data_IF_657737443606
#
_entry.id   IF_657737443606
#
_cell.length_a   1.000
_cell.length_b   1.000
_cell.length_c   1.000
_cell.angle_alpha   90.00
_cell.angle_beta   90.00
_cell.angle_gamma   90.00
#
_symmetry.space_group_name_H-M   'P 1'
#
loop_
_entity.id
_entity.type
_entity.pdbx_description
1 polymer ?
#
# COMPACT_ATOMS: atom_id res chain seq x y z
N UNK A 1 -37.70 -28.51 -46.15
CA UNK A 1 -36.42 -28.66 -46.37
C UNK A 1 -35.93 -27.17 -47.29
N UNK A 2 -35.00 -26.03 -46.19
CA UNK A 2 -34.60 -24.74 -47.17
C UNK A 2 -35.37 -23.89 -47.64
N UNK A 3 -35.91 -22.87 -47.22
CA UNK A 3 -36.18 -21.95 -47.89
C UNK A 3 -35.43 -20.24 -46.59
N UNK A 4 -35.40 -19.40 -47.39
CA UNK A 4 -34.47 -18.52 -46.40
C UNK A 4 -35.42 -17.29 -46.14
N UNK A 5 -34.95 -16.52 -44.66
CA UNK A 5 -35.70 -15.57 -44.55
C UNK A 5 -34.99 -14.19 -44.73
N UNK A 6 -35.14 -13.71 -45.40
CA UNK A 6 -34.98 -12.12 -45.97
C UNK A 6 -35.70 -11.57 -45.03
N UNK A 7 -35.31 -10.49 -44.42
CA UNK A 7 -35.99 -9.30 -43.58
C UNK A 7 -34.95 -8.33 -43.85
N UNK A 8 -35.81 -7.19 -44.38
CA UNK A 8 -35.35 -5.97 -45.25
C UNK A 8 -34.95 -4.88 -43.92
N UNK A 9 -33.83 -4.36 -44.16
CA UNK A 9 -33.75 -2.59 -43.58
C UNK A 9 -34.09 -1.99 -44.89
N UNK A 10 -35.03 -1.13 -44.71
CA UNK A 10 -35.26 0.14 -45.45
C UNK A 10 -36.34 0.84 -43.91
N UNK A 11 -35.92 2.59 -43.94
CA UNK A 11 -36.53 3.41 -43.92
C UNK A 11 -35.82 4.72 -43.44
N UNK A 12 -34.92 5.17 -44.15
CA UNK A 12 -34.70 6.18 -44.69
C UNK A 12 -35.31 7.76 -44.34
N UNK A 13 -34.54 8.81 -44.10
CA UNK A 13 -34.89 9.90 -44.74
C UNK A 13 -34.14 11.22 -44.02
N UNK A 14 -33.54 12.36 -44.68
CA UNK A 14 -33.03 12.79 -45.81
C UNK A 14 -32.10 13.94 -45.49
N UNK A 15 -31.29 13.97 -45.88
CA UNK A 15 -30.55 15.09 -46.31
C UNK A 15 -30.71 16.29 -46.63
N UNK A 16 -29.74 17.50 -46.68
CA UNK A 16 -29.43 18.77 -47.22
C UNK A 16 -28.61 19.13 -46.70
N UNK A 17 -27.58 20.20 -47.11
CA UNK A 17 -26.90 20.24 -48.43
C UNK A 17 -25.59 21.56 -48.12
N UNK A 18 -24.55 21.23 -48.57
CA UNK A 18 -23.27 21.79 -48.78
C UNK A 18 -23.52 23.39 -48.17
N UNK A 19 -21.96 23.56 -47.96
CA UNK A 19 -21.38 24.71 -48.71
C UNK A 19 -20.44 24.83 -48.08
N UNK A 20 -18.95 25.21 -48.85
CA UNK A 20 -17.54 25.30 -49.13
C UNK A 20 -17.57 26.45 -48.26
N UNK A 21 -16.76 26.63 -47.21
CA UNK A 21 -16.11 27.92 -46.84
C UNK A 21 -14.78 27.29 -46.48
N UNK A 22 -13.80 28.45 -47.41
CA UNK A 22 -12.20 27.71 -46.92
C UNK A 22 -11.65 28.11 -45.53
N UNK A 23 -11.12 26.89 -45.33
CA UNK A 23 -10.43 26.79 -44.47
C UNK A 23 -9.23 27.76 -44.46
N UNK A 24 -9.07 29.04 -43.54
CA UNK A 24 -7.73 29.93 -43.39
C UNK A 24 -6.88 28.89 -43.36
N UNK A 25 -5.79 28.48 -44.10
CA UNK A 25 -4.81 28.11 -43.60
C UNK A 25 -3.83 29.22 -42.80
N UNK A 26 -4.41 29.25 -41.08
CA UNK A 26 -3.70 30.33 -40.27
C UNK A 26 -2.59 29.79 -40.33
N UNK A 27 -1.20 29.83 -41.21
CA UNK A 27 -0.17 30.29 -40.80
C UNK A 27 0.17 31.72 -39.85
N UNK A 28 -0.14 31.10 -38.69
CA UNK A 28 -0.05 32.42 -37.97
C UNK A 28 1.98 32.00 -37.61
N UNK A 29 2.55 32.14 -38.32
CA UNK A 29 4.13 32.40 -37.97
C UNK A 29 4.22 33.62 -36.51
N UNK A 30 3.40 33.43 -35.07
CA UNK A 30 3.99 33.88 -34.25
C UNK A 30 5.31 33.50 -34.45
N UNK A 31 6.36 34.65 -33.94
CA UNK A 31 7.38 34.99 -33.34
C UNK A 31 7.55 34.05 -32.23
N UNK A 32 8.13 32.60 -31.63
CA UNK A 32 8.00 31.95 -30.76
C UNK A 32 9.04 33.22 -29.48
N UNK A 33 8.14 33.79 -28.74
CA UNK A 33 8.25 34.72 -27.58
C UNK A 33 8.70 33.93 -26.67
N UNK A 34 10.27 33.48 -26.59
CA UNK A 34 11.30 33.02 -25.59
C UNK A 34 10.78 34.01 -24.40
N UNK A 35 9.46 33.85 -23.80
CA UNK A 35 9.26 34.58 -22.62
C UNK A 35 7.87 34.28 -21.82
N UNK A 36 7.51 33.12 -21.72
CA UNK A 36 6.65 32.99 -20.82
C UNK A 36 6.42 31.03 -20.34
N UNK A 37 7.72 31.17 -19.53
CA UNK A 37 7.74 30.46 -18.38
C UNK A 37 6.21 31.33 -17.59
N UNK A 38 5.67 30.71 -17.54
CA UNK A 38 4.81 30.60 -16.47
C UNK A 38 5.28 30.89 -15.17
N UNK A 39 4.90 32.32 -14.95
CA UNK A 39 5.97 32.60 -13.44
C UNK A 39 4.78 32.05 -12.40
N UNK A 40 4.77 30.89 -11.73
CA UNK A 40 3.87 30.53 -10.98
C UNK A 40 4.21 32.15 -9.69
N UNK A 41 3.14 32.23 -9.52
CA UNK A 41 2.84 33.23 -8.30
C UNK A 41 2.67 32.73 -7.21
N UNK A 42 2.67 31.21 -7.15
CA UNK A 42 2.81 30.45 -6.02
C UNK A 42 4.15 29.85 -5.77
N UNK A 43 4.75 29.85 -4.34
CA UNK A 43 6.03 29.36 -4.13
C UNK A 43 6.55 27.72 -4.14
N UNK A 44 5.75 27.32 -5.03
CA UNK A 44 5.60 26.07 -5.21
C UNK A 44 6.29 25.30 -6.78
N UNK A 45 7.22 24.64 -6.86
CA UNK A 45 8.31 24.44 -7.88
C UNK A 45 7.98 22.82 -8.04
N UNK A 46 6.94 22.14 -9.13
CA UNK A 46 7.18 20.83 -9.45
C UNK A 46 8.19 20.46 -10.24
N UNK A 47 9.38 19.42 -10.10
CA UNK A 47 10.50 19.09 -10.68
C UNK A 47 10.55 18.04 -10.45
N UNK A 48 11.23 17.03 -11.67
CA UNK A 48 11.48 15.67 -11.76
C UNK A 48 12.07 15.23 -10.43
N UNK A 49 12.32 14.10 -9.81
CA UNK A 49 12.97 13.40 -8.56
C UNK A 49 13.91 12.98 -9.15
N UNK A 50 15.57 12.98 -8.80
CA UNK A 50 16.75 12.40 -10.10
C UNK A 50 16.31 11.00 -9.62
N UNK A 51 16.47 10.37 -10.55
CA UNK A 51 16.68 9.05 -10.21
C UNK A 51 17.75 8.47 -9.99
N UNK A 52 18.38 8.12 -8.63
CA UNK A 52 19.56 7.05 -8.91
C UNK A 52 19.77 6.30 -9.20
N UNK A 53 21.43 6.09 -10.07
CA UNK A 53 21.85 5.09 -10.86
C UNK A 53 21.69 3.88 -9.84
N UNK A 54 21.42 3.61 -8.63
CA UNK A 54 21.51 2.11 -8.51
C UNK A 54 20.79 2.33 -6.98
N UNK A 55 20.13 1.35 -6.13
CA UNK A 55 19.65 1.64 -4.84
C UNK A 55 19.75 -0.04 -4.19
N UNK A 56 19.60 0.46 -3.25
CA UNK A 56 19.77 -1.01 -2.44
C UNK A 56 18.70 -1.51 -1.85
N UNK A 57 18.15 -2.62 -1.96
CA UNK A 57 16.73 -3.32 -1.26
C UNK A 57 17.35 -4.78 -0.58
N UNK A 58 16.50 -4.84 0.57
CA UNK A 58 16.69 -6.04 1.04
C UNK A 58 18.63 -6.99 1.44
N UNK A 59 19.51 -6.24 1.47
CA UNK A 59 20.99 -6.24 1.39
C UNK A 59 21.62 -6.46 -0.38
N UNK A 60 20.68 -6.22 -1.33
CA UNK A 60 21.23 -6.58 -2.39
C UNK A 60 21.28 -5.10 -3.23
N UNK A 61 22.26 -5.00 -4.12
CA UNK A 61 22.12 -3.22 -5.00
C UNK A 61 21.81 -3.58 -6.07
N UNK A 62 20.58 -2.95 -6.56
CA UNK A 62 19.71 -2.88 -8.05
C UNK A 62 19.86 -2.05 -8.97
N UNK A 63 20.67 -1.92 -10.40
CA UNK A 63 21.39 -1.32 -11.27
C UNK A 63 19.90 -0.84 -11.83
N UNK A 64 19.30 0.61 -11.47
CA UNK A 64 18.76 1.23 -12.38
C UNK A 64 19.03 2.34 -13.69
N UNK A 65 20.76 2.08 -14.45
CA UNK A 65 20.65 2.90 -15.62
C UNK A 65 19.92 1.74 -16.85
N UNK A 66 19.67 1.07 -17.29
CA UNK A 66 18.93 -0.04 -17.57
C UNK A 66 17.90 1.06 -17.92
N UNK A 67 17.62 1.43 -19.22
CA UNK A 67 16.44 2.36 -19.85
C UNK A 67 14.76 2.05 -18.65
N UNK A 68 14.76 0.06 -18.85
CA UNK A 68 13.06 0.00 -18.80
C UNK A 68 13.60 0.12 -17.16
N UNK A 69 14.42 -0.08 -16.47
CA UNK A 69 14.68 -0.08 -14.67
C UNK A 69 14.44 1.57 -14.30
N UNK A 70 15.13 2.66 -15.45
CA UNK A 70 14.80 3.49 -15.08
C UNK A 70 13.85 4.15 -15.09
N UNK A 71 12.68 3.89 -16.03
CA UNK A 71 11.83 4.87 -16.20
C UNK A 71 10.70 4.54 -15.10
N UNK A 72 10.63 3.09 -15.46
CA UNK A 72 9.84 2.20 -13.95
C UNK A 72 9.95 2.96 -12.56
N UNK A 73 11.41 2.91 -12.07
CA UNK A 73 11.75 3.54 -10.96
C UNK A 73 11.05 5.32 -11.36
N UNK A 74 11.61 6.22 -11.85
CA UNK A 74 10.73 7.27 -12.22
C UNK A 74 9.40 7.76 -12.29
N UNK A 75 8.91 6.91 -12.32
CA UNK A 75 7.25 7.16 -12.56
C UNK A 75 6.73 6.78 -11.36
N UNK A 76 7.51 5.88 -10.37
CA UNK A 76 7.02 5.75 -8.99
C UNK A 76 7.65 6.56 -8.00
N UNK A 77 8.79 7.18 -8.46
CA UNK A 77 9.08 8.26 -7.27
C UNK A 77 8.50 9.58 -7.85
N UNK A 78 7.89 9.79 -9.07
CA UNK A 78 7.04 10.74 -9.05
C UNK A 78 5.45 10.48 -8.63
N UNK A 79 5.26 9.07 -8.60
CA UNK A 79 3.76 9.03 -8.11
C UNK A 79 4.01 9.12 -6.07
N UNK A 80 4.77 9.28 -5.46
CA UNK A 80 4.79 9.00 -4.14
C UNK A 80 5.60 10.46 -3.83
N UNK A 81 6.25 11.44 -4.72
CA UNK A 81 6.52 13.17 -4.42
C UNK A 81 5.86 13.48 -4.66
N UNK A 82 4.74 13.22 -5.85
CA UNK A 82 3.55 14.49 -5.97
C UNK A 82 2.51 13.80 -5.16
N UNK A 83 2.31 12.83 -5.08
CA UNK A 83 0.97 12.47 -3.71
C UNK A 83 1.27 12.63 -2.95
N UNK A 84 1.36 13.92 -2.31
CA UNK A 84 1.75 14.70 -1.53
C UNK A 84 0.84 14.39 -0.36
N UNK A 85 -0.07 14.61 0.05
CA UNK A 85 -1.34 14.06 1.31
C UNK A 85 -1.64 12.67 2.00
N UNK A 86 -1.44 11.70 0.18
CA UNK A 86 -1.16 10.64 0.34
C UNK A 86 0.15 10.08 1.19
N UNK A 87 1.17 10.69 0.55
CA UNK A 87 2.54 9.84 0.94
C UNK A 87 2.77 10.79 2.82
N UNK A 88 2.32 12.22 3.23
CA UNK A 88 2.60 12.71 4.54
C UNK A 88 1.48 12.04 5.24
N UNK A 89 0.60 11.35 4.90
CA UNK A 89 -0.08 10.44 5.61
C UNK A 89 0.28 8.83 5.94
N UNK A 90 0.99 8.70 5.32
CA UNK A 90 1.88 7.48 5.10
C UNK A 90 2.68 7.50 6.05
N UNK A 91 3.49 8.26 5.99
CA UNK A 91 4.90 8.98 6.93
C UNK A 91 4.48 8.87 8.42
N UNK A 92 3.08 9.72 8.90
CA UNK A 92 2.76 9.67 9.77
C UNK A 92 2.18 8.79 10.49
N UNK A 93 1.63 7.66 9.55
CA UNK A 93 1.06 6.20 10.00
C UNK A 93 2.34 5.39 10.27
N UNK A 94 3.27 4.79 9.28
CA UNK A 94 4.53 4.46 10.05
C UNK A 94 5.41 4.84 10.92
N UNK A 95 5.00 6.09 11.68
CA UNK A 95 5.63 6.35 12.91
C UNK A 95 4.58 5.64 13.95
N UNK A 96 3.72 4.94 13.91
CA UNK A 96 2.56 4.06 14.68
C UNK A 96 2.96 2.38 14.66
N UNK A 97 2.93 2.24 13.15
CA UNK A 97 3.21 1.21 13.12
C UNK A 97 4.45 0.38 12.80
N UNK A 98 5.74 1.21 12.31
CA UNK A 98 7.11 0.55 11.99
C UNK A 98 7.51 0.44 13.69
N UNK A 99 7.56 0.91 14.97
CA UNK A 99 7.85 0.41 15.92
C UNK A 99 7.53 -1.18 16.85
N UNK A 100 6.37 -1.34 16.00
CA UNK A 100 5.72 -3.07 15.93
C UNK A 100 6.42 -3.80 15.16
N UNK A 101 6.09 -3.55 13.92
CA UNK A 101 6.48 -4.31 12.75
C UNK A 101 8.01 -4.62 12.50
N UNK A 102 8.75 -3.74 12.81
CA UNK A 102 10.33 -3.89 12.46
C UNK A 102 10.91 -5.04 13.70
N UNK A 103 10.63 -4.74 14.91
CA UNK A 103 11.07 -6.18 15.74
C UNK A 103 10.59 -7.47 15.08
N UNK A 104 9.35 -7.66 14.82
CA UNK A 104 8.42 -8.80 13.97
C UNK A 104 9.10 -9.07 13.18
N UNK A 105 9.79 -8.47 11.86
CA UNK A 105 11.02 -9.12 10.69
C UNK A 105 11.60 -9.07 11.58
N UNK A 106 12.60 -8.53 12.00
CA UNK A 106 13.74 -8.64 12.92
C UNK A 106 14.18 -10.16 13.16
N UNK A 107 13.05 -11.02 14.16
CA UNK A 107 12.91 -11.92 14.77
C UNK A 107 12.66 -12.87 13.87
N UNK A 108 12.08 -12.68 12.88
CA UNK A 108 11.61 -13.88 11.66
C UNK A 108 12.86 -13.91 10.64
N UNK A 109 14.01 -13.38 10.51
CA UNK A 109 14.99 -12.87 9.47
C UNK A 109 14.30 -12.51 8.40
N UNK A 110 13.44 -11.78 8.20
CA UNK A 110 13.23 -10.82 6.97
C UNK A 110 13.56 -9.01 6.96
N UNK A 111 14.35 -9.61 6.21
CA UNK A 111 14.77 -7.69 5.57
C UNK A 111 13.77 -6.65 5.88
N UNK A 112 14.33 -5.51 6.73
CA UNK A 112 13.61 -4.54 7.04
C UNK A 112 12.80 -4.13 6.30
N UNK A 113 13.61 -3.61 5.17
CA UNK A 113 12.37 -3.08 3.31
C UNK A 113 11.11 -3.90 3.31
N UNK A 114 11.08 -4.85 3.93
CA UNK A 114 9.98 -5.73 3.72
C UNK A 114 8.93 -4.72 4.25
N UNK A 115 8.76 -4.00 5.12
CA UNK A 115 7.74 -3.27 6.10
C UNK A 115 7.16 -2.14 4.86
N UNK A 116 7.74 -1.75 3.73
CA UNK A 116 7.59 -1.05 2.70
C UNK A 116 6.29 -1.63 1.79
N UNK A 117 6.01 -3.32 1.61
CA UNK A 117 5.27 -4.10 1.38
C UNK A 117 4.17 -2.85 1.93
N UNK A 118 3.42 -2.51 3.29
CA UNK A 118 2.53 -2.46 3.70
C UNK A 118 1.56 -0.98 3.14
N UNK A 119 3.13 -0.39 3.07
CA UNK A 119 3.27 1.16 2.32
C UNK A 119 2.52 1.43 0.97
N UNK A 120 3.08 0.08 0.24
CA UNK A 120 2.15 -0.17 -0.84
C UNK A 120 1.27 -0.93 -1.52
N UNK A 121 0.97 -1.68 -0.52
CA UNK A 121 -0.63 -2.21 -0.42
C UNK A 121 -1.73 -1.91 0.79
N UNK A 122 -1.42 -0.97 1.45
CA UNK A 122 -2.14 -0.42 2.37
C UNK A 122 -2.29 1.09 2.42
N UNK A 123 -1.00 2.27 2.40
CA UNK A 123 -0.95 3.31 3.02
C UNK A 123 -1.17 3.06 3.89
N UNK A 124 -0.28 2.04 4.99
CA UNK A 124 0.05 1.68 6.51
C UNK A 124 -2.03 2.04 6.97
N UNK A 125 -2.86 1.48 6.08
CA UNK A 125 -4.16 1.68 6.76
C UNK A 125 -4.46 0.41 7.45
N UNK A 126 -4.98 0.17 9.07
CA UNK A 126 -4.58 -1.02 9.56
C UNK A 126 -6.43 -1.81 8.92
N UNK A 127 -7.55 -1.10 8.57
CA UNK A 127 -8.40 -1.31 8.20
C UNK A 127 -8.99 -1.20 6.91
N UNK A 128 -7.59 -1.30 6.13
CA UNK A 128 -7.92 -1.21 4.23
C UNK A 128 -8.59 -2.63 3.94
N UNK A 129 -9.30 -2.01 3.15
CA UNK A 129 -9.93 -3.56 2.24
C UNK A 129 -10.37 -3.40 0.92
N UNK A 130 -9.18 -4.43 -0.49
CA UNK A 130 -9.45 -4.10 -1.79
C UNK A 130 -10.72 -4.37 -2.12
N UNK A 131 -11.17 -3.89 -3.60
CA UNK A 131 -12.33 -4.67 -4.23
C UNK A 131 -11.65 -5.89 -4.41
N UNK A 132 -10.97 -6.70 -4.36
CA UNK A 132 -11.19 -8.31 -4.40
C UNK A 132 -11.20 -8.96 -3.34
N UNK A 133 -10.75 -8.18 -2.15
CA UNK A 133 -11.07 -8.97 -1.14
C UNK A 133 -9.96 -9.18 0.22
N UNK A 134 -8.53 -8.56 -0.66
CA UNK A 134 -8.21 -8.30 -0.01
C UNK A 134 -8.16 -7.36 1.25
N UNK A 135 -6.87 -8.14 2.71
CA UNK A 135 -7.65 -6.83 3.79
C UNK A 135 -6.26 -6.39 4.63
N UNK A 136 -6.47 -5.67 5.63
CA UNK A 136 -5.47 -5.21 6.53
C UNK A 136 -4.04 -4.47 6.04
N UNK A 137 -3.25 -4.33 6.88
CA UNK A 137 -1.79 -3.38 6.19
C UNK A 137 -0.89 -4.45 5.48
N UNK A 138 -1.12 -5.47 5.72
CA UNK A 138 -0.49 -6.59 4.78
C UNK A 138 -1.07 -6.96 3.19
N UNK A 139 -2.73 -6.69 3.17
CA UNK A 139 -3.92 -7.00 2.04
C UNK A 139 -3.39 -8.37 2.04
N UNK A 140 -3.84 -9.39 2.84
CA UNK A 140 -4.06 -10.45 2.62
C UNK A 140 -5.47 -10.49 2.22
N UNK A 141 -5.62 -11.77 0.93
CA UNK A 141 -6.42 -12.58 0.73
C UNK A 141 -7.01 -13.28 1.48
N UNK A 142 -8.27 -13.80 1.85
CA UNK A 142 -9.00 -14.65 2.97
C UNK A 142 -8.26 -15.76 2.25
N UNK A 143 -8.63 -16.83 1.97
CA UNK A 143 -7.75 -18.16 1.73
C UNK A 143 -6.39 -17.87 1.81
N UNK A 144 -5.32 -17.40 1.72
CA UNK A 144 -3.96 -17.56 1.98
C UNK A 144 -3.61 -17.19 3.37
N UNK A 145 -4.42 -15.94 3.64
CA UNK A 145 -4.47 -15.52 5.29
C UNK A 145 -4.92 -16.75 6.15
N UNK A 146 -5.55 -17.68 6.07
CA UNK A 146 -5.96 -19.12 6.44
C UNK A 146 -5.08 -19.48 6.07
N UNK A 147 -4.38 -19.99 5.28
CA UNK A 147 -3.01 -20.88 4.96
C UNK A 147 -1.96 -20.73 5.54
N UNK A 148 -1.40 -19.18 6.02
CA UNK A 148 -0.63 -19.07 6.93
C UNK A 148 -0.75 -18.93 8.33
N UNK A 149 -2.19 -19.89 8.68
CA UNK A 149 -2.68 -19.66 10.09
C UNK A 149 -4.12 -18.34 10.66
N UNK A 150 -4.26 -17.56 9.93
CA UNK A 150 -5.02 -16.34 10.34
C UNK A 150 -6.74 -16.89 10.71
N UNK A 151 -7.22 -16.48 11.80
CA UNK A 151 -8.53 -16.64 11.98
C UNK A 151 -9.11 -16.00 10.78
N UNK A 152 -10.23 -16.12 9.91
CA UNK A 152 -10.94 -15.26 9.04
C UNK A 152 -12.11 -15.97 8.78
N UNK A 153 -13.33 -14.97 9.63
CA UNK A 153 -14.74 -15.53 9.39
C UNK A 153 -15.61 -14.25 9.65
N UNK A 154 -16.60 -14.10 9.88
CA UNK A 154 -17.64 -13.02 9.98
C UNK A 154 -17.60 -12.35 11.38
N UNK A 155 -16.96 -12.98 12.38
CA UNK A 155 -16.99 -12.29 13.48
C UNK A 155 -15.58 -11.94 13.75
N UNK A 156 -14.44 -13.04 13.00
CA UNK A 156 -13.28 -12.84 13.81
C UNK A 156 -12.08 -12.47 11.84
N UNK A 157 -11.42 -11.21 12.03
CA UNK A 157 -10.56 -11.82 10.84
C UNK A 157 -9.07 -10.88 11.19
N UNK A 158 -8.29 -11.72 11.20
CA UNK A 158 -6.60 -11.53 12.14
C UNK A 158 -6.30 -11.07 10.94
N UNK A 159 -6.58 -10.91 9.73
CA UNK A 159 -5.80 -9.97 8.88
C UNK A 159 -6.03 -7.96 8.89
N UNK A 160 -6.97 -7.82 10.09
CA UNK A 160 -6.93 -6.41 10.15
C UNK A 160 -5.66 -6.49 12.12
N UNK A 161 -5.44 -7.94 12.59
CA UNK A 161 -4.42 -7.63 13.80
C UNK A 161 -3.03 -7.52 13.16
N UNK A 162 -2.48 -6.45 13.64
CA UNK A 162 -1.01 -6.21 13.57
C UNK A 162 0.02 -7.12 13.50
N UNK A 163 -0.20 -7.76 14.56
CA UNK A 163 0.87 -8.77 15.16
C UNK A 163 0.83 -9.82 14.50
N UNK A 164 -0.34 -10.33 14.68
CA UNK A 164 -0.72 -11.80 13.79
C UNK A 164 -0.45 -11.52 12.04
N UNK A 165 -1.04 -10.59 11.29
CA UNK A 165 -0.73 -10.42 10.06
C UNK A 165 0.43 -10.21 9.41
N UNK A 166 1.40 -10.12 10.33
CA UNK A 166 2.81 -9.70 10.33
C UNK A 166 3.84 -10.95 10.29
N UNK A 167 3.18 -11.49 11.35
CA UNK A 167 3.81 -12.78 11.46
C UNK A 167 3.45 -13.87 10.28
N UNK A 168 1.96 -13.78 9.67
CA UNK A 168 1.78 -14.38 8.74
C UNK A 168 2.02 -14.10 7.35
N UNK A 169 2.61 -12.74 7.54
CA UNK A 169 3.76 -12.04 6.22
C UNK A 169 4.99 -12.94 6.25
N UNK A 170 5.82 -12.82 7.38
CA UNK A 170 6.85 -12.95 7.49
C UNK A 170 7.37 -14.97 6.98
N UNK A 171 5.87 -15.31 7.58
CA UNK A 171 6.20 -17.38 6.72
C UNK A 171 5.65 -17.52 5.39
N UNK A 172 4.75 -15.93 4.71
CA UNK A 172 4.64 -16.42 3.36
C UNK A 172 6.33 -15.88 3.12
N UNK A 173 6.80 -14.70 3.03
CA UNK A 173 8.06 -13.93 2.96
C UNK A 173 9.37 -15.20 2.81
N UNK A 174 9.61 -15.73 4.16
CA UNK A 174 10.44 -17.18 3.99
C UNK A 174 10.20 -18.38 3.20
N UNK A 175 8.84 -18.41 2.94
CA UNK A 175 8.26 -19.91 2.12
C UNK A 175 8.72 -19.07 0.56
N UNK A 176 8.25 -18.24 0.47
CA UNK A 176 8.66 -17.48 -1.16
C UNK A 176 10.32 -17.38 -1.61
N UNK A 177 11.71 -16.95 -0.25
CA UNK A 177 12.67 -16.51 -0.41
C UNK A 177 13.31 -18.27 -0.27
N UNK A 178 12.73 -19.27 0.20
CA UNK A 178 13.43 -20.38 0.48
C UNK A 178 13.27 -20.89 -1.45
N UNK A 179 12.02 -20.17 -2.09
CA UNK A 179 11.95 -20.48 -3.49
C UNK A 179 12.65 -20.72 -4.51
N UNK A 180 12.87 -18.91 -4.35
CA UNK A 180 13.64 -17.64 -5.38
C UNK A 180 14.94 -17.62 -4.99
N UNK A 181 15.26 -17.45 -3.76
CA UNK A 181 16.90 -16.96 -3.34
C UNK A 181 17.47 -15.56 -3.25
N UNK A 182 16.20 -14.73 -4.11
CA UNK A 182 16.35 -13.38 -4.31
C UNK A 182 15.40 -12.37 -3.27
N UNK A 183 15.77 -11.07 -3.04
CA UNK A 183 14.36 -10.63 -2.21
C UNK A 183 13.02 -10.02 -3.52
N UNK A 184 13.56 -9.51 -4.53
CA UNK A 184 13.00 -8.74 -5.63
C UNK A 184 11.69 -9.47 -6.28
N UNK A 185 12.06 -10.83 -6.65
CA UNK A 185 11.93 -11.80 -6.84
C UNK A 185 10.41 -12.08 -5.83
N UNK A 186 10.55 -12.35 -4.25
CA UNK A 186 10.13 -12.44 -3.42
C UNK A 186 9.21 -11.34 -3.44
N UNK A 187 9.13 -10.32 -3.46
CA UNK A 187 8.24 -9.04 -3.89
C UNK A 187 7.25 -9.57 -5.05
N UNK A 188 8.00 -9.38 -6.07
CA UNK A 188 6.88 -9.81 -7.49
C UNK A 188 5.75 -11.10 -6.76
N UNK A 189 6.06 -11.57 -6.65
CA UNK A 189 5.35 -12.93 -5.81
C UNK A 189 4.18 -12.61 -5.08
N UNK A 190 4.59 -11.73 -4.24
CA UNK A 190 3.97 -11.19 -2.88
C UNK A 190 2.45 -10.72 -4.00
N UNK A 191 2.86 -10.14 -4.52
CA UNK A 191 1.55 -9.03 -5.48
C UNK A 191 1.12 -9.84 -6.24
N UNK A 192 1.94 -10.90 -7.72
CA UNK A 192 1.30 -11.58 -8.73
C UNK A 192 0.91 -13.17 -8.10
N UNK A 193 1.19 -13.74 -7.07
CA UNK A 193 1.14 -14.90 -6.64
C UNK A 193 2.53 -15.63 -7.08
N UNK A 194 3.05 -16.53 -6.26
CA UNK A 194 4.32 -17.31 -6.59
C UNK A 194 4.31 -18.20 -7.74
N UNK A 195 2.81 -19.13 -7.69
CA UNK A 195 2.63 -19.78 -9.24
C UNK A 195 2.88 -18.74 -10.51
N UNK A 196 2.51 -17.72 -10.68
CA UNK A 196 2.23 -16.87 -11.47
C UNK A 196 3.55 -16.61 -11.44
N UNK A 197 4.28 -15.97 -10.74
CA UNK A 197 5.42 -15.54 -11.24
C UNK A 197 6.67 -17.27 -11.35
N UNK A 198 6.58 -17.92 -11.16
CA UNK A 198 7.07 -19.22 -11.08
C UNK A 198 7.00 -19.33 -12.51
N UNK A 199 5.99 -19.47 -13.24
CA UNK A 199 5.50 -19.47 -14.51
C UNK A 199 6.17 -18.94 -15.81
N UNK A 200 6.62 -17.35 -14.93
CA UNK A 200 7.14 -16.06 -16.17
C UNK A 200 8.21 -16.46 -16.14
N UNK A 201 9.11 -17.09 -15.05
CA UNK A 201 10.51 -17.07 -14.99
C UNK A 201 10.66 -18.46 -16.12
N UNK A 202 9.86 -19.50 -15.87
CA UNK A 202 9.96 -20.72 -17.12
C UNK A 202 9.65 -20.05 -18.11
N UNK A 203 8.72 -19.48 -18.44
CA UNK A 203 8.10 -18.96 -19.85
C UNK A 203 9.58 -18.09 -20.45
N UNK A 204 9.76 -16.94 -19.58
CA UNK A 204 10.54 -16.04 -20.41
C UNK A 204 11.70 -16.44 -19.87
N UNK A 205 12.39 -17.78 -19.68
CA UNK A 205 14.28 -18.01 -19.27
C UNK A 205 14.85 -16.98 -19.44
N UNK A 206 14.30 -16.38 -17.92
CA UNK A 206 15.06 -15.58 -16.77
C UNK A 206 14.69 -15.89 -15.33
N UNK A 207 16.16 -15.84 -14.12
CA UNK A 207 16.04 -15.79 -13.22
C UNK A 207 15.74 -15.23 -12.38
N UNK A 208 15.55 -14.15 -12.78
CA UNK A 208 15.02 -13.01 -12.01
C UNK A 208 13.52 -12.16 -12.05
N UNK A 209 12.87 -11.75 -11.35
CA UNK A 209 11.56 -11.07 -11.48
C UNK A 209 11.73 -9.71 -11.96
N UNK A 210 12.77 -8.76 -12.30
CA UNK A 210 13.38 -7.33 -12.66
C UNK A 210 13.34 -7.79 -14.03
N UNK A 211 13.60 -8.48 -14.61
CA UNK A 211 13.85 -9.65 -16.30
C UNK A 211 12.48 -9.70 -16.53
N UNK A 212 11.25 -10.01 -16.13
CA UNK A 212 10.20 -10.35 -16.76
C UNK A 212 9.47 -9.13 -17.31
N UNK A 213 8.75 -9.32 -18.62
CA UNK A 213 7.76 -8.78 -18.90
C UNK A 213 6.36 -9.06 -17.88
N UNK A 214 6.28 -8.23 -17.19
CA UNK A 214 4.86 -9.13 -16.64
C UNK A 214 3.54 -7.85 -16.79
N UNK A 215 2.20 -7.88 -16.47
CA UNK A 215 1.17 -7.11 -16.65
C UNK A 215 1.52 -5.89 -16.00
N UNK A 216 1.15 -4.41 -16.03
CA UNK A 216 1.87 -3.49 -15.65
C UNK A 216 1.53 -3.14 -14.13
N UNK A 217 0.15 -3.61 -13.24
CA UNK A 217 0.39 -3.54 -11.85
C UNK A 217 1.59 -4.31 -11.23
N UNK A 218 2.18 -5.90 -11.98
CA UNK A 218 3.33 -6.48 -10.97
C UNK A 218 4.63 -5.81 -11.29
N UNK A 219 4.87 -5.76 -12.67
CA UNK A 219 5.75 -4.43 -13.54
C UNK A 219 6.08 -3.97 -12.58
N UNK A 220 4.70 -2.66 -11.76
CA UNK A 220 5.17 -1.90 -11.11
C UNK A 220 5.56 -1.72 -9.66
N UNK A 221 5.17 -3.05 -9.01
CA UNK A 221 5.14 -3.44 -7.60
C UNK A 221 6.43 -3.41 -7.02
N UNK A 222 7.25 -4.34 -8.26
CA UNK A 222 8.87 -4.12 -7.36
C UNK A 222 9.66 -2.71 -7.41
N UNK A 223 9.05 -1.92 -8.49
CA UNK A 223 9.43 -0.26 -8.27
C UNK A 223 8.76 0.74 -7.21
N UNK A 224 7.42 0.26 -6.70
CA UNK A 224 6.85 0.88 -6.06
C UNK A 224 7.44 1.09 -4.17
N UNK A 225 7.51 -0.36 -4.38
CA UNK A 225 8.56 -0.59 -3.22
C UNK A 225 10.12 0.22 -3.39
N UNK A 226 10.24 0.09 -3.95
CA UNK A 226 12.04 0.99 -4.12
C UNK A 226 11.76 2.60 -3.98
N UNK A 227 10.73 3.04 -4.60
CA UNK A 227 10.49 4.47 -4.36
C UNK A 227 9.82 4.80 -3.07
N UNK A 228 8.83 4.13 -2.66
CA UNK A 228 8.29 3.80 -1.32
C UNK A 228 9.91 4.03 0.17
N UNK A 229 10.79 2.88 -0.48
CA UNK A 229 11.73 3.41 0.43
C UNK A 229 12.87 4.42 0.02
N UNK A 230 12.97 4.85 -1.04
CA UNK A 230 13.28 6.00 -0.88
C UNK A 230 13.34 6.75 -0.51
N UNK A 231 11.80 7.35 -0.54
CA UNK A 231 10.98 8.62 -0.01
C UNK A 231 11.23 8.61 1.37
N UNK A 232 10.78 7.11 2.32
CA UNK A 232 10.88 7.26 3.74
C UNK A 232 12.17 7.16 4.39
N UNK A 233 13.17 6.85 3.32
CA UNK A 233 14.50 6.97 3.91
C UNK A 233 14.92 8.72 4.01
N UNK A 234 14.65 8.91 3.38
CA UNK A 234 14.98 10.77 2.76
C UNK A 234 14.23 11.55 2.38
N UNK A 235 12.87 11.57 3.23
CA UNK A 235 11.60 12.61 3.23
C UNK A 235 11.76 14.01 2.74
N UNK A 236 12.60 14.68 2.87
CA UNK A 236 13.24 15.97 3.50
C UNK A 236 13.63 16.58 1.58
N UNK A 237 14.84 15.49 1.24
CA UNK A 237 14.75 15.02 -0.22
C UNK A 237 13.77 15.41 -1.56
N UNK A 238 12.49 14.68 -0.74
CA UNK A 238 10.87 14.76 -1.77
C UNK A 238 10.30 15.78 -1.45
N UNK A 239 10.67 17.11 -0.42
CA UNK A 239 9.95 18.04 0.03
C UNK A 239 8.53 17.34 1.25
N UNK A 240 9.07 16.85 1.55
CA UNK A 240 8.26 16.33 2.54
C UNK A 240 8.99 16.77 4.00
N UNK A 241 8.13 18.02 4.99
CA UNK A 241 9.06 18.66 5.62
C UNK A 241 7.88 18.46 6.85
N UNK A 242 7.93 17.39 7.65
CA UNK A 242 7.28 16.85 8.97
C UNK A 242 7.14 17.64 10.00
N UNK A 243 6.32 17.86 10.79
CA UNK A 243 7.29 18.31 12.78
C UNK A 243 7.13 16.67 13.37
N UNK A 244 7.58 16.44 14.24
CA UNK A 244 7.05 15.70 15.36
C UNK A 244 6.17 15.36 15.78
N UNK A 245 5.57 16.51 16.17
CA UNK A 245 3.94 16.64 16.26
C UNK A 245 2.91 16.48 15.35
N UNK A 246 2.87 16.20 14.40
CA UNK A 246 2.23 15.79 13.18
C UNK A 246 2.44 14.14 12.81
N UNK A 247 3.15 13.90 13.48
CA UNK A 247 3.41 12.04 13.67
C UNK A 247 2.49 11.63 14.52
N UNK A 248 1.71 10.20 13.54
CA UNK A 248 1.15 9.30 14.76
C UNK A 248 1.54 8.55 15.83
N UNK A 249 1.68 8.66 16.88
CA UNK A 249 2.41 8.23 18.28
C UNK A 249 1.66 6.56 18.19
N UNK A 250 2.25 5.72 18.21
CA UNK A 250 1.73 4.75 19.38
C UNK A 250 0.61 4.61 19.81
N UNK A 251 -0.52 3.51 20.18
CA UNK A 251 -1.77 4.30 21.51
C UNK A 251 -1.16 2.99 22.15
N UNK A 252 -1.22 3.58 22.98
CA UNK A 252 -0.48 2.50 24.80
C UNK A 252 -1.99 1.88 24.82
N UNK A 253 -1.88 0.83 25.21
CA UNK A 253 -3.21 -0.24 25.59
C UNK A 253 -2.57 -0.95 26.98
N UNK A 254 -3.99 -1.71 27.48
CA UNK A 254 -3.98 -2.85 27.96
C UNK A 254 -4.33 -4.12 27.28
N UNK A 255 -3.30 -5.09 27.82
CA UNK A 255 -3.96 -6.40 27.30
C UNK A 255 -4.75 -7.16 27.71
N UNK A 256 -6.13 -7.36 27.57
CA UNK A 256 -7.42 -8.05 28.17
C UNK A 256 -7.51 -9.40 27.45
N UNK A 257 -7.29 -11.13 28.23
CA UNK A 257 -7.64 -11.75 28.02
C UNK A 257 -8.75 -12.52 28.00
N UNK A 258 -9.52 -13.12 26.42
CA UNK A 258 -11.10 -12.99 26.73
C UNK A 258 -11.05 -14.22 26.17
N UNK A 259 -11.40 -15.45 27.21
CA UNK A 259 -11.84 -16.88 26.96
C UNK A 259 -13.43 -17.60 26.43
N UNK A 260 -14.39 -16.25 27.18
CA UNK A 260 -16.24 -16.52 26.38
C UNK A 260 -16.83 -15.25 25.85
N UNK A 261 -17.65 -15.83 25.20
CA UNK A 261 -18.34 -15.10 24.10
C UNK A 261 -18.16 -13.78 24.95
N UNK A 262 -18.81 -12.60 23.76
CA UNK A 262 -19.21 -10.89 24.92
C UNK A 262 -20.31 -10.87 23.56
N UNK A 263 -21.47 -10.75 24.55
CA UNK A 263 -22.85 -10.22 24.09
C UNK A 263 -22.97 -9.14 22.85
N UNK A 264 -22.12 -8.41 23.66
CA UNK A 264 -22.17 -6.81 23.35
C UNK A 264 -20.64 -5.98 23.66
N UNK A 265 -20.15 -6.12 22.77
CA UNK A 265 -18.71 -5.10 22.40
C UNK A 265 -18.90 -3.43 23.18
N UNK A 266 -20.01 -3.01 23.08
CA UNK A 266 -20.33 -1.59 23.26
C UNK A 266 -20.64 -1.73 25.14
N UNK A 267 -21.46 -2.33 25.33
CA UNK A 267 -21.38 -2.92 26.98
C UNK A 267 -19.38 -3.47 27.60
N UNK A 268 -19.02 -3.94 26.90
CA UNK A 268 -17.64 -4.54 27.61
C UNK A 268 -16.63 -3.20 27.17
N UNK A 269 -16.89 -2.42 26.36
CA UNK A 269 -16.21 -1.09 25.96
C UNK A 269 -16.54 -0.01 26.81
N UNK A 270 -17.81 0.18 27.31
CA UNK A 270 -18.54 1.18 28.32
C UNK A 270 -17.87 0.53 29.73
N UNK A 271 -17.90 -0.78 30.10
CA UNK A 271 -16.69 -1.47 31.21
C UNK A 271 -15.79 -0.88 31.37
N UNK A 272 -14.80 -0.99 30.59
CA UNK A 272 -13.40 -0.24 30.62
C UNK A 272 -13.24 0.85 30.11
N UNK A 273 -14.19 1.82 29.75
CA UNK A 273 -14.39 3.16 30.14
C UNK A 273 -14.06 3.68 28.55
N UNK A 274 -13.91 3.04 27.62
CA UNK A 274 -13.52 3.68 26.32
C UNK A 274 -15.08 3.41 25.52
N UNK A 275 -14.97 4.18 24.15
CA UNK A 275 -15.66 4.40 23.59
C UNK A 275 -16.00 2.78 22.76
N UNK A 276 -17.16 2.54 22.09
CA UNK A 276 -17.01 0.79 20.72
C UNK A 276 -16.04 1.32 19.86
N UNK A 277 -15.98 2.67 19.43
CA UNK A 277 -15.24 2.86 18.36
C UNK A 277 -13.95 3.05 18.54
N UNK A 278 -13.32 3.08 20.09
CA UNK A 278 -12.10 3.28 20.34
C UNK A 278 -11.59 1.88 20.54
N UNK A 279 -12.48 0.86 21.00
CA UNK A 279 -12.56 -0.65 20.90
C UNK A 279 -12.16 -1.46 19.76
N UNK A 280 -12.95 -0.55 18.47
CA UNK A 280 -12.97 -1.47 17.41
C UNK A 280 -11.55 -0.74 16.53
N UNK A 281 -11.37 0.29 16.65
CA UNK A 281 -10.15 0.66 16.22
C UNK A 281 -8.96 0.17 16.17
N UNK A 282 -8.85 0.04 17.91
CA UNK A 282 -7.46 -1.06 18.43
C UNK A 282 -7.59 -2.62 18.37
N UNK A 283 -9.23 -2.96 17.79
CA UNK A 283 -9.51 -4.16 17.50
C UNK A 283 -9.58 -4.31 16.07
N UNK A 284 -9.24 -4.05 15.21
CA UNK A 284 -9.75 -3.92 13.77
C UNK A 284 -10.24 -5.35 13.67
N UNK A 285 -9.86 -6.38 13.97
CA UNK A 285 -10.27 -7.60 13.73
C UNK A 285 -11.03 -8.40 14.42
N UNK A 286 -11.71 -7.68 15.67
CA UNK A 286 -13.32 -7.94 15.69
C UNK A 286 -14.09 -7.49 14.28
N UNK A 287 -15.05 -8.23 14.14
CA UNK A 287 -15.87 -7.70 12.61
C UNK A 287 -16.79 -7.65 12.67
N UNK A 288 -17.88 -8.41 14.16
CA UNK A 288 -18.95 -7.52 14.42
C UNK A 288 -19.52 -7.10 15.70
N UNK A 289 -20.60 -7.13 16.06
CA UNK A 289 -21.11 -6.09 17.71
C UNK A 289 -20.66 -7.15 18.69
N UNK A 290 -20.50 -7.87 18.86
CA UNK A 290 -20.22 -8.91 19.63
C UNK A 290 -19.01 -9.89 19.40
N UNK A 291 -18.50 -10.75 20.14
CA UNK A 291 -17.41 -11.68 20.21
C UNK A 291 -18.31 -13.31 20.71
N UNK A 292 -18.04 -14.19 19.47
CA UNK A 292 -18.95 -15.79 19.63
C UNK A 292 -17.52 -16.34 19.68
N UNK A 293 -17.74 -17.36 20.60
CA UNK A 293 -16.05 -17.92 21.07
C UNK A 293 -16.54 -19.54 21.76
N UNK A 294 -17.45 -20.31 20.93
CA UNK A 294 -18.38 -21.41 21.88
C UNK A 294 -17.10 -22.44 21.94
N UNK A 295 -15.79 -22.68 21.58
CA UNK A 295 -14.65 -22.95 21.25
C UNK A 295 -14.05 -22.70 22.76
N UNK A 296 -13.80 -21.64 23.43
CA UNK A 296 -12.80 -21.12 24.65
C UNK A 296 -11.99 -20.55 24.08
N UNK A 297 -11.93 -20.46 23.31
CA UNK A 297 -10.57 -19.95 22.33
C UNK A 297 -10.36 -18.59 22.92
N UNK A 298 -8.90 -18.45 23.19
CA UNK A 298 -8.23 -17.42 24.14
C UNK A 298 -8.16 -16.05 22.48
N UNK A 299 -8.61 -15.12 23.65
CA UNK A 299 -8.69 -13.53 22.47
C UNK A 299 -7.85 -12.52 23.78
N UNK A 300 -6.77 -11.92 22.72
CA UNK A 300 -6.09 -10.58 23.83
C UNK A 300 -6.81 -9.91 22.99
N UNK A 301 -7.46 -8.72 23.58
CA UNK A 301 -7.82 -7.52 23.42
C UNK A 301 -7.14 -6.46 23.37
N UNK A 302 -7.07 -5.46 22.87
CA UNK A 302 -6.18 -4.13 23.16
C UNK A 302 -7.07 -3.33 23.66
N UNK A 303 -7.01 -2.32 24.94
CA UNK A 303 -7.57 -1.76 25.70
C UNK A 303 -7.31 -0.23 25.48
N UNK A 304 -7.32 0.41 25.06
CA UNK A 304 -6.31 1.76 25.22
C UNK A 304 -6.58 2.38 26.53
N UNK A 305 -5.31 3.07 26.94
CA UNK A 305 -5.57 3.78 28.25
C UNK A 305 -6.03 5.03 27.79
N UNK A 306 -5.90 5.61 28.96
CA UNK A 306 -6.42 7.44 28.91
C UNK A 306 -5.50 7.99 28.21
N UNK A 307 -3.98 7.70 28.72
CA UNK A 307 -3.60 8.76 28.08
C UNK A 307 -3.04 8.57 26.95
N UNK A 308 -3.86 6.71 26.00
CA UNK A 308 -3.55 6.94 24.26
C UNK A 308 -5.02 7.60 23.84
N UNK A 309 -5.66 7.55 24.58
CA UNK A 309 -6.93 8.26 23.78
C UNK A 309 -6.70 9.68 23.48
N UNK A 310 -5.97 9.90 24.24
CA UNK A 310 -5.60 11.82 23.78
C UNK A 310 -4.70 11.91 23.50
N UNK A 311 -4.45 12.48 22.54
CA UNK A 311 -3.10 12.87 21.35
C UNK A 311 -2.57 14.03 22.56
N UNK A 312 -1.69 14.07 23.17
CA UNK A 312 -0.62 14.90 23.59
C UNK A 312 0.37 15.39 22.36
N UNK A 313 0.27 15.91 21.20
CA UNK A 313 0.80 16.22 20.16
C UNK A 313 3.06 16.68 20.41
N UNK A 314 2.89 17.51 21.16
CA UNK A 314 4.05 17.93 21.96
C UNK A 314 5.29 16.83 22.40
N UNK A 315 4.19 15.71 22.94
CA UNK A 315 4.57 14.45 23.55
C UNK A 315 5.15 13.10 22.63
N UNK A 316 4.67 13.54 20.97
CA UNK A 316 5.26 12.66 20.19
C UNK A 316 6.74 12.74 19.75
N UNK A 317 6.88 11.08 19.79
CA UNK A 317 8.22 11.06 19.75
C UNK A 317 8.42 10.65 17.95
N UNK A 318 9.08 11.11 17.45
CA UNK A 318 9.46 10.42 15.98
C UNK A 318 11.04 9.30 16.26
N UNK A 319 9.90 7.76 15.66
CA UNK A 319 10.77 6.70 15.79
C UNK A 319 11.75 6.46 14.48
N UNK A 320 11.95 7.33 13.74
CA UNK A 320 13.10 7.91 12.98
C UNK A 320 13.25 8.98 13.04
N UNK A 321 14.54 9.77 13.09
CA UNK A 321 14.91 10.99 13.58
C UNK A 321 14.49 11.48 12.38
N UNK A 322 15.27 11.12 11.31
CA UNK A 322 15.37 11.62 9.71
C UNK A 322 13.56 11.76 9.57
N UNK A 323 12.53 11.37 9.88
CA UNK A 323 11.39 11.80 9.28
C UNK A 323 11.06 12.92 9.91
N UNK A 324 11.32 13.94 10.33
CA UNK A 324 10.92 15.58 11.15
C UNK A 324 12.21 16.46 10.67
N UNK A 325 11.37 17.44 11.21
CA UNK A 325 12.73 18.62 10.65
C UNK A 325 12.65 19.13 12.69
N UNK A 326 12.43 18.91 13.36
CA UNK A 326 12.17 19.29 14.60
C UNK A 326 13.17 18.11 15.48
#
# INVERSE_FOLDING_TARGET
MKQPKNINYILTFVIALCIGAAIPLLTSTRPVENGHSAKSEVPYCVTSPKVPEQVSFAGEVIDLRPYDRRERMDRELMAFTYMHSTTMLMIKRANRYFPVIEPILKVNGIPDDFKYLMVIESNLNNVARSPAGAAGLWQFMAGTAREFGLEVNDNVDERYHTEKATQAACKYLRQAYAKYGNWMTVSAAYNAGQARISSQLEKQLTGHAMDLWLVEETSRYMFRILAAKQVFSQPQHYGFLLKQEQLYPAIPYKEVTVRTSIDSLGRFARQHGITYAQLKDANAWLRDHSLKNPRGKAYVLHIPTKEGIRYTPRNTVAYKKHWVID
#
